data_IF_238409207980
#
_entry.id   IF_238409207980
#
_cell.length_a   1.000
_cell.length_b   1.000
_cell.length_c   1.000
_cell.angle_alpha   90.00
_cell.angle_beta   90.00
_cell.angle_gamma   90.00
#
_symmetry.space_group_name_H-M   'P 1'
#
loop_
_entity.id
_entity.type
_entity.pdbx_description
1 polymer ?
#
# COMPACT_ATOMS: atom_id res chain seq x y z
N UNK A 1 -11.05 -36.54 -68.73
CA UNK A 1 -10.54 -35.83 -67.55
C UNK A 1 -10.49 -34.34 -67.06
N UNK A 2 -11.37 -34.20 -66.44
CA UNK A 2 -11.39 -32.29 -65.98
C UNK A 2 -11.17 -32.54 -64.65
N UNK A 3 -10.48 -31.31 -64.98
CA UNK A 3 -9.45 -31.24 -63.12
C UNK A 3 -10.24 -30.29 -62.70
N UNK A 4 -11.08 -30.04 -61.55
CA UNK A 4 -11.23 -29.22 -61.22
C UNK A 4 -10.21 -28.13 -60.18
N UNK A 5 -10.20 -26.63 -60.89
CA UNK A 5 -9.71 -25.92 -59.70
C UNK A 5 -9.92 -25.42 -58.29
N UNK A 6 -9.51 -26.37 -57.25
CA UNK A 6 -9.92 -25.84 -55.71
C UNK A 6 -9.31 -24.23 -55.68
N UNK A 7 -10.20 -23.50 -56.00
CA UNK A 7 -10.31 -21.91 -55.43
C UNK A 7 -9.70 -21.94 -53.94
N UNK A 8 -8.74 -21.82 -53.42
CA UNK A 8 -8.66 -21.56 -51.88
C UNK A 8 -9.34 -20.18 -51.40
N UNK A 9 -10.25 -20.67 -50.39
CA UNK A 9 -11.06 -19.58 -49.18
C UNK A 9 -9.44 -19.79 -48.33
N UNK A 10 -8.98 -18.89 -48.59
CA UNK A 10 -8.40 -18.68 -46.81
C UNK A 10 -8.88 -17.52 -45.97
N UNK A 11 -9.99 -18.17 -45.73
CA UNK A 11 -10.50 -17.03 -44.79
C UNK A 11 -9.66 -16.25 -43.78
N UNK A 12 -8.85 -15.03 -43.94
CA UNK A 12 -8.39 -14.57 -42.80
C UNK A 12 -9.05 -13.87 -41.95
N UNK A 13 -9.47 -14.72 -41.17
CA UNK A 13 -10.28 -14.01 -39.60
C UNK A 13 -8.93 -13.49 -38.84
N UNK A 14 -9.21 -11.90 -39.28
CA UNK A 14 -8.51 -10.96 -38.69
C UNK A 14 -9.78 -10.89 -37.06
N UNK A 15 -9.14 -11.30 -35.86
CA UNK A 15 -9.98 -11.36 -34.75
C UNK A 15 -9.24 -10.11 -33.84
N UNK A 16 -10.57 -9.11 -34.26
CA UNK A 16 -10.18 -8.17 -33.10
C UNK A 16 -10.19 -8.31 -31.72
N UNK A 17 -8.25 -8.32 -31.66
CA UNK A 17 -7.92 -8.31 -30.38
C UNK A 17 -8.11 -7.48 -29.34
N UNK A 18 -9.18 -7.43 -28.50
CA UNK A 18 -9.50 -6.59 -27.40
C UNK A 18 -8.19 -5.79 -26.45
N UNK A 19 -7.96 -5.13 -26.30
CA UNK A 19 -6.48 -4.74 -25.66
C UNK A 19 -7.11 -5.66 -23.90
N UNK A 20 -6.12 -6.48 -23.93
CA UNK A 20 -6.57 -7.00 -22.42
C UNK A 20 -6.03 -5.98 -21.36
N UNK A 21 -6.97 -5.66 -20.20
CA UNK A 21 -6.49 -4.76 -19.21
C UNK A 21 -5.44 -5.35 -18.38
N UNK A 22 -4.74 -5.60 -18.33
CA UNK A 22 -3.90 -5.94 -17.10
C UNK A 22 -4.14 -5.40 -15.51
N UNK A 23 -5.43 -5.94 -14.90
CA UNK A 23 -5.21 -5.33 -13.58
C UNK A 23 -4.28 -5.87 -12.74
N UNK A 24 -3.42 -4.96 -11.89
CA UNK A 24 -2.72 -5.36 -10.97
C UNK A 24 -3.42 -5.77 -9.63
N UNK A 25 -3.05 -7.26 -9.44
CA UNK A 25 -3.89 -7.34 -8.01
C UNK A 25 -2.91 -7.01 -6.68
N UNK A 26 -3.86 -6.31 -6.03
CA UNK A 26 -3.66 -6.35 -4.14
C UNK A 26 -4.15 -6.95 -3.51
N UNK A 27 -4.24 -8.29 -4.19
CA UNK A 27 -5.02 -9.02 -3.31
C UNK A 27 -4.32 -9.77 -1.97
N UNK A 28 -3.21 -9.77 -1.88
CA UNK A 28 -2.33 -10.13 -0.36
C UNK A 28 -2.71 -9.34 0.50
N UNK A 29 -2.98 -7.27 0.16
CA UNK A 29 -3.26 -6.92 1.07
C UNK A 29 -4.16 -6.26 1.78
N UNK A 30 -4.67 -6.10 3.25
CA UNK A 30 -6.17 -5.93 3.66
C UNK A 30 -6.11 -4.23 3.31
N UNK A 31 -6.82 -4.07 2.58
CA UNK A 31 -7.27 -2.85 2.13
C UNK A 31 -8.76 -2.46 2.70
N UNK A 32 -8.81 -3.02 4.06
CA UNK A 32 -10.22 -2.62 4.54
C UNK A 32 -10.06 -1.40 5.72
N UNK A 33 -8.34 -1.35 5.73
CA UNK A 33 -7.59 -0.35 6.91
C UNK A 33 -6.48 -0.13 6.82
N UNK A 34 -6.19 0.89 7.27
CA UNK A 34 -4.59 1.60 7.01
C UNK A 34 -4.18 1.80 8.67
N UNK A 35 -2.52 1.29 8.50
CA UNK A 35 -1.86 1.10 9.89
C UNK A 35 -0.86 1.53 9.23
N UNK A 36 -0.09 2.10 10.25
CA UNK A 36 1.23 3.16 10.41
C UNK A 36 2.54 2.83 11.10
N UNK A 37 3.29 2.70 10.74
CA UNK A 37 4.45 2.06 11.45
C UNK A 37 5.80 3.34 10.90
N UNK A 38 5.95 3.40 12.02
CA UNK A 38 7.39 4.52 12.38
C UNK A 38 8.69 3.85 12.71
N UNK A 39 9.72 4.17 11.92
CA UNK A 39 10.93 3.27 11.73
C UNK A 39 12.19 4.37 11.19
N UNK A 40 13.03 3.38 10.68
CA UNK A 40 14.06 4.46 10.42
C UNK A 40 14.53 3.64 9.19
N UNK A 41 14.79 3.97 7.50
CA UNK A 41 14.83 4.05 6.66
C UNK A 41 16.11 2.84 6.67
N UNK A 42 16.26 1.94 5.82
CA UNK A 42 17.08 0.79 5.81
C UNK A 42 17.23 1.34 4.09
N UNK A 43 16.59 0.94 3.09
CA UNK A 43 16.84 0.79 1.63
C UNK A 43 15.38 1.24 1.23
N UNK A 44 15.91 2.15 0.13
CA UNK A 44 15.01 2.79 -1.04
C UNK A 44 15.42 1.87 -2.26
N UNK A 45 14.88 0.84 -2.65
CA UNK A 45 14.92 0.73 -3.80
C UNK A 45 13.84 0.87 -4.73
N UNK A 46 14.73 1.83 -5.53
CA UNK A 46 13.51 3.18 -6.33
C UNK A 46 14.26 1.84 -7.90
N UNK A 47 13.61 0.79 -8.31
CA UNK A 47 13.91 -0.18 -9.15
C UNK A 47 11.90 -0.50 -9.54
N UNK A 48 12.49 -0.77 -11.46
CA UNK A 48 11.23 -1.06 -11.42
C UNK A 48 10.86 -2.52 -12.07
N UNK A 49 10.07 -3.08 -11.55
CA UNK A 49 8.78 -2.57 -12.23
C UNK A 49 7.97 -1.52 -10.92
N UNK A 50 8.20 -2.11 -9.43
CA UNK A 50 7.92 -0.94 -8.15
C UNK A 50 8.92 -1.00 -7.33
N UNK A 51 9.05 0.46 -6.88
CA UNK A 51 9.65 0.42 -5.40
C UNK A 51 9.46 0.21 -4.27
N UNK A 52 10.53 -0.17 -3.58
CA UNK A 52 10.59 -0.72 -2.24
C UNK A 52 11.13 0.33 -0.80
N UNK A 53 9.98 0.24 -0.31
CA UNK A 53 10.86 0.91 0.79
C UNK A 53 10.65 -0.15 1.83
N UNK A 54 12.34 0.06 2.54
CA UNK A 54 12.53 -0.96 3.36
C UNK A 54 13.17 -0.10 4.76
N UNK A 55 12.17 -0.57 5.61
CA UNK A 55 12.75 0.23 7.10
C UNK A 55 13.00 -0.63 8.22
N UNK A 56 13.90 -0.35 9.22
CA UNK A 56 13.63 -1.04 10.55
C UNK A 56 13.08 -0.76 11.58
N UNK A 57 12.24 -1.32 12.32
CA UNK A 57 11.32 -0.72 13.51
C UNK A 57 11.79 -1.53 14.74
N UNK A 58 11.77 -0.88 16.03
CA UNK A 58 11.95 -1.31 17.24
C UNK A 58 10.23 -1.82 17.79
N UNK A 59 10.58 -3.40 17.87
CA UNK A 59 9.37 -3.91 18.39
C UNK A 59 9.27 -4.61 19.31
N UNK A 60 8.78 -4.81 20.48
CA UNK A 60 9.13 -5.68 21.38
C UNK A 60 10.61 -5.79 21.96
N UNK A 61 11.47 -5.18 21.99
CA UNK A 61 12.74 -5.07 21.81
C UNK A 61 13.98 -5.97 21.18
N UNK A 62 12.86 -5.88 19.57
CA UNK A 62 13.17 -6.62 18.76
C UNK A 62 13.78 -5.63 17.54
N UNK A 63 14.67 -5.43 16.92
CA UNK A 63 14.60 -5.09 15.74
C UNK A 63 14.31 -5.48 14.62
N UNK A 64 12.96 -5.25 13.62
CA UNK A 64 12.33 -5.83 12.70
C UNK A 64 12.42 -4.74 11.40
N UNK A 65 12.96 -5.61 10.30
CA UNK A 65 12.53 -5.41 8.95
C UNK A 65 11.11 -5.42 8.95
N UNK A 66 11.02 -4.06 8.30
CA UNK A 66 9.38 -3.89 7.58
C UNK A 66 9.89 -3.72 5.36
N UNK A 67 9.04 -4.11 4.91
CA UNK A 67 8.80 -3.85 3.76
C UNK A 67 7.58 -3.51 3.12
N UNK A 68 7.79 -2.20 2.31
CA UNK A 68 6.54 -1.98 1.95
C UNK A 68 6.49 -1.35 0.22
N UNK A 69 5.63 -1.92 -0.23
CA UNK A 69 5.49 -1.66 -1.63
C UNK A 69 4.81 -0.46 -2.23
N UNK A 70 5.48 0.46 -3.46
CA UNK A 70 4.96 1.08 -4.20
C UNK A 70 4.71 1.11 -5.68
N UNK A 71 4.61 2.36 -6.25
CA UNK A 71 4.36 2.28 -7.56
C UNK A 71 5.83 2.03 -8.29
N UNK A 72 5.61 2.18 -9.58
CA UNK A 72 7.07 2.63 -10.81
C UNK A 72 7.82 3.35 -10.48
N UNK A 73 8.58 3.33 -10.34
CA UNK A 73 9.77 4.66 -10.51
C UNK A 73 9.25 5.60 -11.25
N UNK A 74 8.75 5.55 -12.35
CA UNK A 74 7.97 6.42 -13.56
C UNK A 74 7.15 7.24 -13.18
N UNK A 75 6.11 6.48 -12.59
CA UNK A 75 4.97 6.96 -11.99
C UNK A 75 4.85 8.07 -10.46
N UNK A 76 6.39 7.86 -10.08
CA UNK A 76 7.02 8.76 -9.08
C UNK A 76 7.39 9.99 -9.11
N UNK A 77 8.64 9.61 -10.25
CA UNK A 77 9.15 10.92 -10.19
C UNK A 77 7.97 12.10 -10.67
N UNK A 78 7.10 11.76 -11.54
CA UNK A 78 6.06 12.68 -11.92
C UNK A 78 5.28 13.27 -10.60
N UNK A 79 5.42 12.70 -9.25
CA UNK A 79 5.31 13.07 -7.90
C UNK A 79 6.15 13.83 -7.27
N UNK A 80 7.27 14.31 -7.58
CA UNK A 80 8.75 14.33 -7.22
C UNK A 80 8.93 13.46 -6.39
N UNK A 81 9.13 12.39 -6.23
CA UNK A 81 9.31 10.87 -5.49
C UNK A 81 10.48 10.33 -6.63
N UNK A 82 11.59 10.49 -5.72
CA UNK A 82 13.21 10.27 -6.77
C UNK A 82 14.00 9.15 -6.01
N UNK A 83 15.03 8.61 -6.12
CA UNK A 83 15.57 8.07 -5.64
C UNK A 83 16.26 8.56 -4.20
N UNK A 84 16.43 9.58 -4.32
CA UNK A 84 16.72 10.32 -3.49
C UNK A 84 15.50 11.07 -1.91
N UNK A 85 14.92 10.65 -2.46
CA UNK A 85 13.52 10.64 -1.17
C UNK A 85 13.43 10.51 0.03
N UNK A 86 14.21 9.23 -0.01
CA UNK A 86 14.11 8.06 1.53
C UNK A 86 15.40 7.75 1.21
N UNK A 87 16.44 8.52 2.13
CA UNK A 87 17.71 8.25 2.34
C UNK A 87 18.05 7.07 4.00
N UNK A 88 19.08 6.22 3.76
CA UNK A 88 19.43 5.37 4.77
C UNK A 88 19.53 6.46 6.19
N UNK A 89 18.93 6.05 6.87
CA UNK A 89 19.01 6.57 8.13
C UNK A 89 17.64 7.83 8.58
N UNK A 90 16.80 8.18 7.93
CA UNK A 90 15.88 8.91 8.12
C UNK A 90 14.69 8.16 8.81
N UNK A 91 14.43 9.26 9.57
CA UNK A 91 12.61 8.50 10.28
C UNK A 91 11.94 8.64 9.60
N UNK A 92 11.14 8.07 9.24
CA UNK A 92 9.57 7.88 8.57
C UNK A 92 8.41 7.41 9.17
N UNK A 93 6.91 7.87 8.82
CA UNK A 93 6.09 7.36 9.21
C UNK A 93 5.38 6.62 7.79
N UNK A 94 5.60 5.30 8.07
CA UNK A 94 4.78 4.91 6.71
C UNK A 94 3.26 4.48 7.07
N UNK A 95 2.21 5.02 6.37
CA UNK A 95 0.98 4.53 6.51
C UNK A 95 0.59 3.70 5.10
N UNK A 96 -0.16 2.36 5.68
CA UNK A 96 -0.03 1.27 4.61
C UNK A 96 -0.80 0.86 4.69
N UNK A 97 -1.70 -0.42 3.77
CA UNK A 97 -2.75 -1.72 4.04
C UNK A 97 -1.69 -3.02 3.90
N UNK A 98 -1.61 -3.35 5.29
CA UNK A 98 -1.10 -4.39 5.66
C UNK A 98 -0.94 -5.72 5.24
N UNK A 99 0.13 -6.58 4.65
CA UNK A 99 -0.08 -7.68 4.62
C UNK A 99 -1.34 -8.96 4.94
N UNK A 100 -1.86 -9.58 4.58
CA UNK A 100 -3.06 -10.60 4.68
C UNK A 100 -2.55 -11.64 5.48
N UNK A 101 -1.31 -12.07 5.57
CA UNK A 101 -0.71 -13.38 6.24
C UNK A 101 0.34 -13.17 6.96
N UNK A 102 0.57 -11.45 7.78
CA UNK A 102 1.09 -11.52 9.01
C UNK A 102 2.33 -10.75 9.00
N UNK A 103 3.15 -11.15 7.45
CA UNK A 103 4.44 -10.43 7.89
C UNK A 103 4.21 -9.22 7.63
N UNK A 104 5.54 -8.98 7.69
CA UNK A 104 6.13 -7.68 8.40
C UNK A 104 6.19 -6.36 7.62
N UNK A 105 5.21 -5.89 6.31
CA UNK A 105 4.34 -4.93 5.48
C UNK A 105 3.44 -4.38 5.07
N UNK A 106 3.53 -4.09 3.86
CA UNK A 106 2.46 -3.75 3.07
C UNK A 106 2.46 -2.90 2.05
N UNK A 107 1.52 -2.38 1.11
CA UNK A 107 1.23 -1.63 0.16
C UNK A 107 1.00 -0.03 0.79
N UNK A 108 2.47 0.67 0.44
CA UNK A 108 2.13 2.06 0.77
C UNK A 108 0.78 2.62 0.52
N UNK A 109 -0.03 3.77 1.36
CA UNK A 109 -0.73 4.81 0.98
C UNK A 109 0.22 5.81 0.70
N UNK A 110 0.59 6.83 2.05
CA UNK A 110 1.61 7.65 2.05
C UNK A 110 2.72 7.54 3.14
N UNK A 111 3.59 8.36 2.93
CA UNK A 111 4.53 8.36 3.84
C UNK A 111 4.66 10.04 4.22
N UNK A 112 4.95 9.64 5.72
CA UNK A 112 5.40 11.15 6.48
C UNK A 112 7.10 10.93 6.74
N UNK A 113 7.56 12.38 5.90
CA UNK A 113 9.52 12.19 6.34
C UNK A 113 9.36 13.60 7.93
N UNK A 114 10.62 13.14 8.50
CA UNK A 114 11.22 14.05 9.51
C UNK A 114 10.60 15.33 9.56
N UNK A 115 11.27 16.19 8.29
CA UNK A 115 10.57 17.51 8.16
C UNK A 115 8.84 18.30 8.04
N UNK A 116 7.72 16.95 7.99
CA UNK A 116 6.78 17.34 8.10
C UNK A 116 6.26 17.04 6.11
N UNK A 117 6.89 16.50 5.64
CA UNK A 117 6.70 16.40 4.21
C UNK A 117 5.20 15.24 4.00
N UNK A 118 4.50 15.31 3.05
CA UNK A 118 4.01 13.83 2.95
C UNK A 118 4.13 13.54 1.30
N UNK A 119 4.63 12.55 1.47
CA UNK A 119 4.82 12.20 -0.42
C UNK A 119 3.62 10.49 -0.69
N UNK A 120 2.90 10.15 -1.44
CA UNK A 120 2.32 9.24 -2.04
C UNK A 120 2.98 8.34 -3.06
N UNK A 121 3.85 7.39 -2.39
CA UNK A 121 4.56 6.77 -3.26
C UNK A 121 3.38 5.56 -3.70
N UNK A 122 2.32 5.16 -3.76
CA UNK A 122 1.52 4.45 -4.11
C UNK A 122 0.86 4.32 -5.57
N UNK A 123 0.68 3.12 -5.60
CA UNK A 123 -0.55 2.93 -7.47
C UNK A 123 -1.98 2.59 -7.49
N UNK A 124 -2.50 2.87 -6.51
CA UNK A 124 -4.01 2.37 -5.93
C UNK A 124 -3.99 1.19 -5.22
N UNK A 125 -2.98 0.44 -5.26
CA UNK A 125 -3.16 -0.64 -3.78
C UNK A 125 -3.28 -0.75 -2.47
N UNK A 126 -2.94 0.77 -2.18
CA UNK A 126 -3.87 1.52 -0.81
C UNK A 126 -4.08 2.90 -0.97
N UNK A 127 -5.25 3.52 -0.60
CA UNK A 127 -5.63 4.49 -1.09
C UNK A 127 -5.03 5.65 -0.03
N UNK A 128 -4.44 6.82 -0.99
CA UNK A 128 -3.80 8.02 -0.02
C UNK A 128 -5.47 8.99 -0.40
N UNK A 129 -5.30 10.01 -1.11
CA UNK A 129 -6.11 10.72 -1.81
C UNK A 129 -7.06 11.97 -0.11
N UNK A 130 -8.26 11.34 0.29
CA UNK A 130 -8.70 12.14 0.69
C UNK A 130 -8.06 11.07 2.35
N UNK A 131 -8.04 10.45 2.35
CA UNK A 131 -7.31 9.74 3.70
C UNK A 131 -6.04 10.05 4.31
N UNK A 132 -5.20 10.91 3.17
CA UNK A 132 -3.99 11.63 3.96
C UNK A 132 -4.70 12.58 4.87
N UNK A 133 -5.64 13.45 4.23
CA UNK A 133 -6.73 14.59 5.16
C UNK A 133 -7.21 14.05 6.14
N UNK A 134 -7.67 13.28 6.18
CA UNK A 134 -8.05 12.19 7.40
C UNK A 134 -7.48 12.20 8.55
N UNK A 135 -6.30 11.65 8.04
CA UNK A 135 -5.05 11.30 8.83
C UNK A 135 -4.56 12.40 9.76
N UNK A 136 -4.25 13.39 8.96
CA UNK A 136 -3.81 14.50 9.58
C UNK A 136 -5.06 15.70 10.23
N UNK A 137 -5.99 15.35 10.12
CA UNK A 137 -7.21 16.23 10.87
C UNK A 137 -7.10 15.67 12.33
N UNK A 138 -7.18 14.38 12.16
CA UNK A 138 -7.47 13.39 13.38
C UNK A 138 -6.04 13.24 14.36
N UNK A 139 -4.68 13.91 13.53
CA UNK A 139 -4.00 14.27 14.40
C UNK A 139 -3.09 12.58 14.71
N UNK A 140 -3.62 11.96 13.36
CA UNK A 140 -3.61 10.12 13.62
C UNK A 140 -1.72 10.20 12.91
N UNK A 141 -1.17 10.86 12.21
CA UNK A 141 0.27 10.94 11.48
C UNK A 141 1.07 11.36 12.42
N UNK A 142 0.81 12.22 13.62
CA UNK A 142 1.26 12.98 14.57
C UNK A 142 1.27 11.89 15.78
N UNK A 143 0.80 11.39 15.95
CA UNK A 143 0.43 10.51 17.35
C UNK A 143 -0.29 9.07 17.58
N UNK A 144 -0.18 8.69 16.67
CA UNK A 144 -0.67 7.21 16.41
C UNK A 144 0.53 6.56 16.77
N UNK A 145 0.18 5.76 18.46
CA UNK A 145 1.42 4.40 18.32
C UNK A 145 1.44 4.00 16.81
N UNK A 146 2.79 3.01 17.03
CA UNK A 146 2.81 1.57 15.90
C UNK A 146 2.22 0.99 15.99
N UNK A 147 1.48 0.39 14.83
CA UNK A 147 0.50 -0.74 14.38
C UNK A 147 -0.98 -0.09 14.86
N UNK A 148 -1.04 0.86 15.03
CA UNK A 148 -2.96 1.13 15.29
C UNK A 148 -3.40 1.11 13.63
N UNK A 149 -4.59 0.20 13.64
CA UNK A 149 -5.31 0.55 12.90
C UNK A 149 -6.43 1.42 12.54
N UNK A 150 -6.33 2.22 11.60
CA UNK A 150 -7.36 2.94 11.42
C UNK A 150 -8.49 2.38 9.87
N UNK A 151 -9.67 2.59 9.82
CA UNK A 151 -10.42 2.60 9.40
C UNK A 151 -10.47 3.39 7.54
N UNK A 152 -10.29 2.81 6.15
CA UNK A 152 -10.54 3.38 5.55
C UNK A 152 -11.49 4.46 4.82
N UNK A 153 -11.61 5.63 4.49
CA UNK A 153 -12.63 6.46 4.31
C UNK A 153 -13.86 5.60 3.19
N UNK A 154 -14.91 5.50 3.47
CA UNK A 154 -15.71 5.00 2.49
C UNK A 154 -16.35 2.76 2.65
N UNK A 155 -15.03 2.82 3.76
CA UNK A 155 -14.85 0.98 4.08
C UNK A 155 -15.72 1.10 5.38
N UNK A 156 -16.76 0.25 5.44
CA UNK A 156 -17.60 -0.32 7.18
C UNK A 156 -16.56 -1.41 7.39
N UNK A 157 -16.40 -1.12 8.98
CA UNK A 157 -16.06 -1.92 9.79
C UNK A 157 -16.46 -3.10 9.48
N UNK A 158 -14.95 -4.25 9.26
CA UNK A 158 -15.59 -5.71 9.53
C UNK A 158 -16.91 -6.22 11.03
N UNK A 159 -17.28 -6.61 10.80
CA UNK A 159 -18.08 -6.89 11.80
C UNK A 159 -18.04 -7.89 13.17
N UNK A 160 -16.55 -7.89 13.16
CA UNK A 160 -15.57 -8.76 14.30
C UNK A 160 -15.21 -7.90 15.09
N UNK A 161 -14.68 -6.79 15.71
CA UNK A 161 -14.10 -5.95 16.79
C UNK A 161 -15.29 -5.34 17.69
N UNK A 162 -16.62 -5.28 17.46
CA UNK A 162 -17.52 -5.13 18.65
C UNK A 162 -17.59 -6.24 19.99
N UNK A 163 -16.42 -6.70 20.02
CA UNK A 163 -16.25 -7.61 21.43
C UNK A 163 -15.24 -7.36 22.09
N UNK A 164 -14.88 -6.16 22.85
CA UNK A 164 -14.64 -6.61 24.52
C UNK A 164 -15.51 -5.65 25.39
N UNK A 165 -15.85 -5.97 26.28
CA UNK A 165 -16.59 -5.51 27.30
C UNK A 165 -15.98 -4.28 28.24
N UNK A 166 -16.38 -3.03 28.38
CA UNK A 166 -16.22 -2.35 29.34
C UNK A 166 -16.49 -2.50 30.70
N UNK A 167 -15.22 -3.84 31.46
CA UNK A 167 -15.32 -3.48 32.78
C UNK A 167 -14.99 -2.21 33.13
N UNK A 168 -16.18 -1.70 34.10
CA UNK A 168 -15.42 -0.78 34.85
C UNK A 168 -17.24 -0.71 35.78
N UNK A 169 -17.03 -0.96 36.70
CA UNK A 169 -18.07 -0.60 38.30
C UNK A 169 -17.16 -1.05 39.22
N UNK A 170 -16.77 0.14 40.17
CA UNK A 170 -15.97 -0.27 41.03
C UNK A 170 -17.01 -0.31 42.48
N UNK A 171 -16.56 -0.89 43.46
CA UNK A 171 -17.10 -1.17 44.78
C UNK A 171 -18.14 -0.24 45.57
N UNK A 172 -18.84 -0.95 46.60
CA UNK A 172 -19.71 -0.58 47.51
C UNK A 172 -20.18 -1.60 48.24
N UNK A 173 -19.42 -1.57 49.37
CA UNK A 173 -19.52 -1.85 50.63
C UNK A 173 -21.13 -3.07 51.31
#
# INVERSE_FOLDING_TARGET
MKHLPILGALALSLGIAAPALAHHSFAMFDTSRQVMVEGVVETWAFNNPHAWLFITVENEGETQRWGFEGSAPVSQISRGITGDTFKPGDVVRVVMCPLRDGRNGGHMAFVKLSDGTVVTPNDAGCPAGDNVKLWQDNGWLDNAPNFEAHLIEGKETPSALQSSPTGTEAPAQ
#
